data_IF_544628412936
#
_entry.id   IF_544628412936
#
_cell.length_a   1.000
_cell.length_b   1.000
_cell.length_c   1.000
_cell.angle_alpha   90.00
_cell.angle_beta   90.00
_cell.angle_gamma   90.00
#
_symmetry.space_group_name_H-M   'P 1'
#
loop_
_entity.id
_entity.type
_entity.pdbx_description
1 polymer ?
#
# COMPACT_ATOMS: atom_id res chain seq x y z
N UNK A 1 34.24 24.36 3.36
CA UNK A 1 32.90 24.27 2.32
C UNK A 1 33.06 23.17 3.02
N UNK A 2 31.75 22.40 3.70
CA UNK A 2 30.94 21.03 3.97
C UNK A 2 31.50 20.46 2.61
N UNK A 3 32.05 19.23 2.76
CA UNK A 3 32.21 17.91 1.52
C UNK A 3 30.97 17.74 0.77
N UNK A 4 29.53 17.82 1.89
CA UNK A 4 28.57 18.09 0.75
C UNK A 4 27.72 18.91 -0.12
N UNK A 5 28.40 20.36 0.41
CA UNK A 5 28.30 21.30 -0.38
C UNK A 5 28.90 21.41 -2.06
N UNK A 6 29.85 20.91 -1.85
CA UNK A 6 31.00 20.63 -3.18
C UNK A 6 30.34 19.79 -3.96
N UNK A 7 29.99 18.60 -3.56
CA UNK A 7 29.23 17.29 -4.77
C UNK A 7 27.75 18.36 -4.80
N UNK A 8 26.79 18.96 -4.30
CA UNK A 8 26.16 19.85 -4.51
C UNK A 8 25.93 20.48 -5.87
N UNK A 9 27.31 21.18 -5.72
CA UNK A 9 27.70 22.23 -6.62
C UNK A 9 28.35 21.19 -8.10
N UNK A 10 29.35 20.84 -8.04
CA UNK A 10 29.50 19.27 -8.98
C UNK A 10 28.21 19.03 -9.82
N UNK A 11 27.27 18.40 -9.35
CA UNK A 11 26.42 18.02 -9.97
C UNK A 11 25.48 19.18 -10.59
N UNK A 12 24.87 20.53 -10.28
CA UNK A 12 24.45 21.03 -10.91
C UNK A 12 25.90 21.98 -11.88
N UNK A 13 27.00 21.63 -12.09
CA UNK A 13 27.85 21.83 -12.99
C UNK A 13 28.07 20.77 -14.01
N UNK A 14 27.76 19.77 -14.30
CA UNK A 14 27.47 18.83 -14.89
C UNK A 14 26.52 18.44 -15.46
N UNK A 15 25.70 19.19 -15.24
CA UNK A 15 23.74 19.19 -15.98
C UNK A 15 23.54 18.14 -15.70
N UNK A 16 23.64 17.61 -14.37
CA UNK A 16 23.32 16.11 -14.03
C UNK A 16 21.96 16.75 -13.45
N UNK A 17 20.66 15.44 -14.16
CA UNK A 17 18.95 16.03 -13.82
C UNK A 17 18.40 16.07 -12.13
N UNK A 18 17.94 16.76 -11.45
CA UNK A 18 17.18 16.63 -10.20
C UNK A 18 16.64 15.54 -10.36
N UNK A 19 17.10 14.33 -9.45
CA UNK A 19 16.99 13.26 -8.94
C UNK A 19 15.73 12.80 -8.00
N UNK A 20 14.89 12.53 -8.28
CA UNK A 20 13.70 12.41 -7.00
C UNK A 20 13.49 10.57 -6.95
N UNK A 21 13.31 10.35 -5.74
CA UNK A 21 13.17 8.93 -5.92
C UNK A 21 11.46 8.55 -5.31
N UNK A 22 10.74 8.22 -5.52
CA UNK A 22 9.19 8.03 -5.12
C UNK A 22 9.49 6.32 -4.79
N UNK A 23 9.27 6.30 -3.21
CA UNK A 23 9.84 5.20 -2.45
C UNK A 23 8.58 4.60 -2.12
N UNK A 24 8.49 2.95 -2.35
CA UNK A 24 7.43 1.85 -1.54
C UNK A 24 8.30 1.45 -0.28
N UNK A 25 8.32 1.91 0.93
CA UNK A 25 8.77 1.20 2.15
C UNK A 25 8.05 0.19 2.66
N UNK A 26 7.82 -0.63 1.70
CA UNK A 26 6.82 -1.88 2.56
C UNK A 26 5.83 -1.38 3.67
N UNK A 27 5.32 -2.47 4.27
CA UNK A 27 4.15 -2.21 4.98
C UNK A 27 4.60 -1.82 6.50
N UNK A 28 5.95 -1.93 6.92
CA UNK A 28 6.28 -1.08 8.37
C UNK A 28 7.48 -1.97 9.19
N UNK A 29 7.44 -3.31 8.61
CA UNK A 29 8.73 -3.63 9.06
C UNK A 29 9.79 -4.07 8.22
N UNK A 30 11.13 -3.30 8.90
CA UNK A 30 12.45 -2.89 8.01
C UNK A 30 12.76 -4.33 6.90
N UNK A 31 12.80 -4.92 7.50
CA UNK A 31 12.91 -6.67 6.75
C UNK A 31 11.55 -6.71 5.68
N UNK A 32 10.78 -6.00 5.99
CA UNK A 32 9.81 -6.18 4.25
C UNK A 32 10.02 -4.89 3.66
N UNK A 33 10.54 -4.06 3.77
CA UNK A 33 11.61 -3.37 3.01
C UNK A 33 12.77 -3.85 1.90
N UNK A 34 12.39 -3.37 0.60
CA UNK A 34 13.23 -4.10 -0.57
C UNK A 34 14.55 -3.23 -0.31
N UNK A 35 15.43 -3.95 -0.75
CA UNK A 35 17.18 -3.24 -1.14
C UNK A 35 16.91 -2.05 -1.56
N UNK A 36 16.53 -2.14 -2.91
CA UNK A 36 16.77 -0.88 -3.91
C UNK A 36 15.95 0.25 -2.55
N UNK A 37 14.89 -0.09 -2.24
CA UNK A 37 14.04 1.07 -1.27
C UNK A 37 15.13 1.87 -0.04
N UNK A 38 15.67 0.97 0.89
CA UNK A 38 16.82 1.04 1.18
C UNK A 38 18.02 1.84 0.63
N UNK A 39 18.58 1.76 -0.51
CA UNK A 39 19.55 2.15 -1.04
C UNK A 39 19.22 3.60 -1.30
N UNK A 40 17.79 3.79 -2.04
CA UNK A 40 17.46 4.46 -2.85
C UNK A 40 17.57 5.84 -1.13
N UNK A 41 16.46 5.38 -0.03
CA UNK A 41 17.16 6.51 1.18
C UNK A 41 18.14 6.26 1.67
N UNK A 42 19.11 5.73 1.33
CA UNK A 42 20.49 6.03 2.09
C UNK A 42 21.06 7.22 1.11
N UNK A 43 20.97 7.18 -0.26
CA UNK A 43 21.56 8.23 -1.50
C UNK A 43 21.08 9.32 -1.31
N UNK A 44 19.81 9.56 -0.17
CA UNK A 44 18.76 10.61 -0.42
C UNK A 44 19.58 11.86 0.33
N UNK A 45 19.41 13.13 -0.16
CA UNK A 45 19.69 14.24 0.89
C UNK A 45 18.80 14.48 1.64
N UNK A 46 17.17 14.65 1.10
CA UNK A 46 16.05 15.03 1.90
C UNK A 46 15.13 13.83 1.31
N UNK A 47 14.08 13.73 2.62
CA UNK A 47 13.54 12.80 2.39
C UNK A 47 11.68 13.31 2.98
N UNK A 48 10.93 13.06 2.18
CA UNK A 48 9.35 13.52 2.27
C UNK A 48 8.76 12.81 2.49
N UNK A 49 7.74 12.84 3.18
CA UNK A 49 6.68 12.17 3.90
C UNK A 49 5.62 12.27 4.79
N UNK A 50 4.63 11.34 5.38
CA UNK A 50 3.82 11.26 6.38
C UNK A 50 4.92 10.96 7.74
N UNK A 51 4.11 11.89 8.52
CA UNK A 51 5.46 11.40 9.67
C UNK A 51 5.15 10.24 10.35
N UNK A 52 4.10 9.50 10.52
CA UNK A 52 3.99 7.79 10.95
C UNK A 52 4.87 7.27 9.49
N UNK A 53 4.99 7.67 8.50
CA UNK A 53 6.37 6.64 7.76
C UNK A 53 7.12 7.17 7.94
N UNK A 54 7.67 8.44 7.86
CA UNK A 54 8.92 8.61 8.60
C UNK A 54 9.53 7.89 9.75
N UNK A 55 8.47 7.80 10.78
CA UNK A 55 8.66 7.38 12.13
C UNK A 55 9.09 5.84 11.93
N UNK A 56 8.88 4.93 10.82
CA UNK A 56 9.39 3.60 10.49
C UNK A 56 10.68 3.39 9.81
N UNK A 57 11.20 4.49 9.36
CA UNK A 57 12.98 4.63 8.44
C UNK A 57 13.69 4.29 9.86
N UNK A 58 13.18 4.74 10.98
CA UNK A 58 14.55 4.46 12.49
C UNK A 58 15.67 5.32 11.89
N UNK A 59 16.75 4.75 11.61
CA UNK A 59 17.87 5.21 11.44
C UNK A 59 18.36 5.99 9.90
N UNK A 60 17.80 5.40 9.03
CA UNK A 60 17.32 6.04 8.16
C UNK A 60 17.23 7.53 7.52
N UNK A 61 16.56 8.09 8.53
CA UNK A 61 16.42 9.85 8.39
C UNK A 61 17.41 10.07 9.27
N UNK A 62 18.28 9.45 10.07
CA UNK A 62 19.98 10.41 10.57
C UNK A 62 20.26 11.05 9.94
N UNK A 63 20.38 12.28 10.21
CA UNK A 63 21.73 13.03 9.68
C UNK A 63 20.86 13.43 8.13
N UNK A 64 19.62 13.55 7.86
CA UNK A 64 19.02 13.82 6.69
C UNK A 64 17.95 15.61 7.33
N UNK A 65 17.86 16.13 5.89
CA UNK A 65 16.79 16.72 5.74
C UNK A 65 15.36 16.06 6.07
N UNK A 66 14.33 15.88 6.94
CA UNK A 66 13.15 15.31 6.61
C UNK A 66 11.89 16.72 6.15
N UNK A 67 11.31 16.34 5.72
CA UNK A 67 10.02 17.02 4.90
C UNK A 67 8.77 16.47 5.70
N UNK A 68 8.17 16.29 6.53
CA UNK A 68 6.64 16.03 6.90
C UNK A 68 5.77 16.87 7.37
N UNK A 69 4.70 16.29 6.21
CA UNK A 69 3.68 17.06 5.88
C UNK A 69 2.15 16.39 6.45
N UNK A 70 0.71 16.93 6.97
CA UNK A 70 -0.16 15.94 7.20
C UNK A 70 -0.52 15.24 6.29
N UNK A 71 -1.63 14.33 6.93
CA UNK A 71 -2.76 13.88 5.48
C UNK A 71 -3.24 14.72 4.88
N UNK A 72 -3.99 14.94 3.57
CA UNK A 72 -4.43 15.86 2.98
C UNK A 72 -3.46 16.73 2.66
N UNK A 73 -2.22 16.54 2.45
CA UNK A 73 -1.81 17.75 1.92
C UNK A 73 -0.23 17.02 0.67
N UNK A 74 -1.03 16.09 0.18
CA UNK A 74 0.17 15.08 -0.66
C UNK A 74 0.68 15.92 -1.50
N UNK A 75 0.00 17.30 -2.05
CA UNK A 75 -0.16 17.97 -3.30
C UNK A 75 1.35 18.83 -2.67
N UNK A 76 1.53 19.26 -1.76
CA UNK A 76 2.12 20.48 -1.40
C UNK A 76 3.30 19.27 -0.80
N UNK A 77 3.34 17.86 -0.06
CA UNK A 77 4.56 17.94 -0.08
C UNK A 77 5.09 16.97 -1.36
N UNK A 78 4.99 16.62 -2.44
CA UNK A 78 5.02 16.60 -3.96
C UNK A 78 6.02 17.67 -4.41
N UNK A 79 4.91 18.93 -4.26
CA UNK A 79 6.01 20.12 -4.69
C UNK A 79 7.09 20.32 -3.76
N UNK A 80 7.32 20.54 -2.42
CA UNK A 80 8.06 20.64 -1.59
C UNK A 80 9.45 20.10 -1.82
N UNK A 81 8.92 18.23 -2.35
CA UNK A 81 9.80 17.28 -3.04
C UNK A 81 10.55 17.58 -4.00
N UNK A 82 10.11 18.21 -5.27
CA UNK A 82 10.74 19.21 -6.13
C UNK A 82 11.45 20.37 -6.12
N UNK A 83 10.85 20.90 -5.08
CA UNK A 83 12.01 22.26 -4.68
C UNK A 83 13.47 22.08 -4.23
N UNK A 84 12.89 21.12 -3.12
CA UNK A 84 14.22 20.50 -3.08
C UNK A 84 15.43 19.60 -3.61
N UNK A 85 15.14 18.99 -4.95
CA UNK A 85 15.38 18.40 -5.91
C UNK A 85 16.56 19.51 -6.91
N UNK A 86 15.66 20.57 -7.11
CA UNK A 86 16.02 22.08 -8.10
C UNK A 86 16.93 23.02 -6.83
N UNK A 87 17.40 21.71 -5.64
CA UNK A 87 18.51 22.82 -5.41
C UNK A 87 19.71 22.10 -5.28
N UNK A 88 19.63 20.99 -6.24
CA UNK A 88 20.61 19.81 -6.75
C UNK A 88 20.87 19.15 -5.39
N UNK A 89 19.76 18.59 -4.38
CA UNK A 89 19.66 17.65 -3.32
C UNK A 89 19.19 16.41 -4.10
N UNK A 90 19.34 15.58 -4.03
CA UNK A 90 18.43 13.85 -4.25
C UNK A 90 17.57 14.07 -3.39
N UNK A 91 16.53 14.02 -3.84
CA UNK A 91 15.24 13.96 -2.70
C UNK A 91 14.28 12.81 -3.03
N UNK A 92 13.95 12.16 -1.63
CA UNK A 92 13.20 11.02 -2.12
C UNK A 92 11.78 11.26 -1.63
N UNK A 93 10.62 10.85 -1.67
CA UNK A 93 9.08 10.65 -1.35
C UNK A 93 8.82 9.46 -0.86
N UNK A 94 8.24 9.09 0.18
CA UNK A 94 7.69 7.90 0.80
C UNK A 94 6.52 7.56 0.92
N UNK A 95 6.22 6.52 0.69
CA UNK A 95 5.01 5.66 0.64
C UNK A 95 5.22 4.24 1.67
N UNK A 96 4.07 4.24 2.49
CA UNK A 96 3.72 2.91 2.95
C UNK A 96 3.12 1.91 1.94
N UNK A 97 3.86 1.00 1.85
CA UNK A 97 3.53 -0.21 0.98
C UNK A 97 4.19 0.14 -0.07
N UNK A 98 3.54 -0.42 -1.64
CA UNK A 98 4.09 0.38 -2.55
C UNK A 98 3.69 1.81 -2.86
N UNK A 99 4.62 2.72 -3.76
CA UNK A 99 4.65 3.96 -4.27
C UNK A 99 3.62 4.21 -5.44
N UNK A 100 3.19 2.86 -6.25
CA UNK A 100 2.40 3.33 -7.04
C UNK A 100 1.15 3.21 -6.77
N UNK A 101 0.77 1.85 -5.87
CA UNK A 101 -0.36 1.29 -5.02
C UNK A 101 -1.40 2.21 -4.10
N UNK A 102 -1.95 3.12 -4.47
CA UNK A 102 -2.72 4.34 -3.82
C UNK A 102 -1.55 5.11 -3.37
N UNK A 103 -0.35 5.49 -3.78
CA UNK A 103 0.56 5.89 -3.25
C UNK A 103 0.84 7.24 -4.12
N UNK A 104 2.29 8.21 -3.91
CA UNK A 104 2.51 9.12 -4.57
C UNK A 104 2.86 8.99 -6.10
N UNK A 105 3.52 7.90 -6.26
CA UNK A 105 3.69 8.29 -7.75
C UNK A 105 3.33 8.88 -8.79
N UNK A 106 1.93 8.51 -9.18
CA UNK A 106 0.76 9.14 -10.06
C UNK A 106 0.99 10.55 -9.92
N UNK A 107 0.90 11.53 -8.41
CA UNK A 107 0.82 12.80 -8.66
C UNK A 107 1.68 13.41 -8.68
N UNK A 108 3.36 12.39 -8.48
CA UNK A 108 4.95 13.27 -8.53
C UNK A 108 4.61 13.40 -10.31
N UNK A 109 3.81 12.05 -11.21
CA UNK A 109 4.36 12.62 -12.29
C UNK A 109 3.30 12.89 -13.00
N UNK A 110 2.00 13.94 -12.61
CA UNK A 110 1.31 14.65 -12.78
C UNK A 110 1.56 15.93 -12.77
N UNK A 111 2.59 15.98 -11.12
CA UNK A 111 3.65 17.66 -11.52
C UNK A 111 4.36 17.69 -12.21
N UNK A 112 5.11 16.32 -12.57
CA UNK A 112 6.55 16.57 -13.14
C UNK A 112 6.39 17.42 -14.12
N UNK A 113 5.76 17.97 -15.44
CA UNK A 113 5.58 19.09 -16.46
C UNK A 113 6.15 20.21 -15.65
N UNK A 114 5.72 20.48 -14.41
CA UNK A 114 6.22 21.96 -13.90
C UNK A 114 7.46 22.13 -13.66
N UNK A 115 8.27 20.87 -13.57
CA UNK A 115 9.63 20.31 -13.37
C UNK A 115 10.61 19.63 -14.29
N UNK A 116 10.54 20.68 -15.81
CA UNK A 116 10.94 19.93 -16.76
C UNK A 116 13.22 19.50 -16.27
N UNK A 117 13.60 19.66 -15.40
CA UNK A 117 14.84 19.67 -15.20
C UNK A 117 15.03 18.58 -14.07
N UNK A 118 13.47 17.96 -13.55
CA UNK A 118 13.44 17.02 -12.39
C UNK A 118 13.06 15.47 -13.40
N UNK A 119 14.10 14.45 -12.58
CA UNK A 119 13.86 12.86 -13.23
C UNK A 119 13.03 11.93 -12.00
N UNK A 120 12.40 11.63 -12.14
CA UNK A 120 11.74 10.26 -11.55
C UNK A 120 12.30 9.10 -11.74
N UNK A 121 12.09 8.67 -10.13
CA UNK A 121 12.69 7.02 -10.14
C UNK A 121 11.56 6.41 -9.25
N UNK A 122 10.84 5.49 -9.78
CA UNK A 122 9.70 4.97 -9.00
C UNK A 122 10.57 4.02 -8.77
N UNK A 123 10.30 3.55 -7.17
CA UNK A 123 10.69 2.60 -6.69
C UNK A 123 9.83 1.35 -5.47
N UNK A 124 9.85 0.26 -6.27
CA UNK A 124 8.31 -0.66 -5.59
C UNK A 124 8.54 -0.76 -4.55
N UNK A 125 7.48 -1.18 -3.21
CA UNK A 125 7.73 -1.47 -2.36
C UNK A 125 6.41 -2.54 -1.91
N UNK A 126 6.54 -3.51 -0.90
CA UNK A 126 5.46 -4.62 -1.10
C UNK A 126 4.63 -4.04 -0.31
N UNK A 127 3.35 -3.83 -1.31
CA UNK A 127 2.24 -3.14 -1.33
C UNK A 127 0.99 -4.36 0.42
N UNK A 128 0.12 -3.63 1.06
CA UNK A 128 -0.62 -3.99 1.63
C UNK A 128 -1.54 -5.47 1.43
N UNK A 129 -1.70 -5.43 0.09
CA UNK A 129 -2.39 -6.55 -0.74
C UNK A 129 -1.44 -8.06 0.07
N UNK A 130 -0.23 -7.45 -1.23
CA UNK A 130 0.46 -8.76 -0.89
C UNK A 130 0.70 -9.05 0.78
N UNK A 131 1.37 -8.57 1.21
CA UNK A 131 2.26 -8.85 2.47
C UNK A 131 0.70 -8.81 3.76
N UNK A 132 -0.39 -8.52 3.57
CA UNK A 132 -1.63 -8.36 4.36
C UNK A 132 -2.14 -10.38 4.14
N UNK A 133 -1.84 -10.44 2.87
CA UNK A 133 -2.34 -11.66 2.25
C UNK A 133 -1.36 -12.92 2.73
N UNK A 134 -0.32 -12.56 2.86
CA UNK A 134 0.75 -13.74 3.73
C UNK A 134 0.08 -14.13 4.84
N UNK A 135 0.27 -12.73 5.71
CA UNK A 135 -0.38 -13.12 7.13
C UNK A 135 -1.71 -13.84 7.01
N UNK A 136 -3.00 -14.01 6.17
CA UNK A 136 -4.19 -14.76 6.44
C UNK A 136 -3.62 -15.85 6.15
N UNK A 137 -2.75 -16.13 5.32
CA UNK A 137 -2.24 -17.78 4.56
C UNK A 137 -2.29 -17.62 2.90
N UNK A 138 -3.38 -17.37 2.29
CA UNK A 138 -3.31 -17.81 0.58
C UNK A 138 -4.67 -17.12 -0.21
N UNK A 139 -4.86 -16.09 0.44
CA UNK A 139 -6.61 -15.42 0.58
C UNK A 139 -6.52 -14.96 -1.47
N UNK A 140 -5.20 -14.02 -1.34
CA UNK A 140 -5.56 -14.05 -3.46
C UNK A 140 -4.90 -14.95 -4.23
N UNK A 141 -4.80 -16.09 -3.81
CA UNK A 141 -4.21 -17.41 -4.57
C UNK A 141 -4.48 -17.38 -6.14
N UNK A 142 -6.05 -16.69 -6.36
CA UNK A 142 -6.74 -16.83 -7.51
C UNK A 142 -6.18 -15.51 -8.13
N UNK A 143 -7.01 -15.03 -9.57
CA UNK A 143 -7.20 -13.84 -9.98
C UNK A 143 -7.87 -13.03 -8.28
N UNK A 144 -7.58 -11.55 -8.53
CA UNK A 144 -7.43 -10.73 -7.75
C UNK A 144 -7.54 -9.23 -8.06
N UNK A 145 -8.30 -8.52 -7.59
CA UNK A 145 -8.72 -6.93 -7.53
C UNK A 145 -8.19 -6.26 -6.12
N UNK A 146 -7.90 -4.93 -6.59
CA UNK A 146 -7.44 -3.81 -5.35
C UNK A 146 -8.65 -2.75 -5.11
N UNK A 147 -9.11 -2.15 -4.51
CA UNK A 147 -10.47 -1.40 -4.50
C UNK A 147 -10.36 -0.85 -2.75
N UNK A 148 -10.14 0.91 -3.18
CA UNK A 148 -10.04 1.76 -2.28
C UNK A 148 -11.51 1.92 -1.83
N UNK A 149 -11.73 1.92 -0.81
CA UNK A 149 -12.95 2.39 0.07
C UNK A 149 -13.21 3.85 -0.15
N UNK A 150 -11.97 5.17 0.14
CA UNK A 150 -11.81 6.29 0.25
C UNK A 150 -12.80 7.47 -1.15
N UNK A 151 -13.87 8.09 -0.61
CA UNK A 151 -14.11 8.71 -1.48
C UNK A 151 -13.75 10.03 -1.88
N UNK A 152 -12.50 10.38 -1.39
CA UNK A 152 -12.32 11.51 -1.63
C UNK A 152 -11.69 11.95 -2.91
N UNK A 153 -11.08 11.23 -3.70
CA UNK A 153 -10.76 11.49 -5.30
C UNK A 153 -11.97 10.69 -6.55
N UNK A 154 -12.33 9.77 -5.71
CA UNK A 154 -13.25 9.07 -6.40
C UNK A 154 -14.78 8.71 -5.76
N UNK A 155 -16.10 9.24 -6.66
CA UNK A 155 -17.25 9.23 -6.03
C UNK A 155 -17.62 7.80 -5.92
N UNK A 156 -18.64 7.85 -4.58
CA UNK A 156 -18.84 6.47 -4.15
C UNK A 156 -19.91 5.61 -4.82
N UNK A 157 -20.27 6.04 -5.88
CA UNK A 157 -20.89 5.34 -7.09
C UNK A 157 -19.99 4.70 -7.83
N UNK A 158 -18.90 4.75 -8.00
CA UNK A 158 -17.53 4.83 -8.84
C UNK A 158 -17.18 3.23 -8.15
N UNK A 159 -16.71 3.48 -6.58
CA UNK A 159 -16.59 1.94 -5.74
C UNK A 159 -17.49 1.14 -6.08
N UNK A 160 -19.13 1.42 -5.47
CA UNK A 160 -20.28 0.53 -5.56
C UNK A 160 -20.19 0.09 -6.91
N UNK A 161 -20.00 0.43 -7.90
CA UNK A 161 -19.42 -0.14 -9.36
C UNK A 161 -18.59 -1.43 -9.34
N UNK A 162 -17.23 -1.03 -8.63
CA UNK A 162 -16.01 -1.43 -8.91
C UNK A 162 -16.34 -2.96 -8.06
N UNK A 163 -17.08 -2.95 -7.04
CA UNK A 163 -17.33 -3.66 -5.87
C UNK A 163 -18.15 -4.90 -6.59
N UNK A 164 -19.31 -4.72 -7.36
CA UNK A 164 -20.67 -5.31 -8.20
C UNK A 164 -19.87 -5.79 -8.90
N UNK A 165 -18.87 -5.50 -9.77
CA UNK A 165 -18.17 -5.80 -11.10
C UNK A 165 -17.14 -6.90 -10.44
N UNK A 166 -16.24 -6.74 -9.61
CA UNK A 166 -15.64 -7.50 -9.02
C UNK A 166 -15.93 -9.08 -8.04
N UNK A 167 -17.21 -8.56 -7.82
CA UNK A 167 -18.15 -9.82 -7.14
C UNK A 167 -19.24 -11.05 -7.78
N UNK A 168 -19.31 -9.88 -9.74
CA UNK A 168 -19.98 -10.15 -10.23
C UNK A 168 -18.60 -11.11 -11.59
N UNK A 169 -17.32 -10.98 -11.37
CA UNK A 169 -16.62 -11.93 -11.84
C UNK A 169 -15.76 -12.53 -11.22
N UNK A 170 -16.36 -12.59 -9.36
CA UNK A 170 -15.81 -13.74 -8.85
C UNK A 170 -14.26 -13.35 -8.46
N UNK A 171 -13.66 -12.34 -8.49
CA UNK A 171 -12.29 -11.57 -8.01
C UNK A 171 -12.40 -11.98 -6.53
N UNK A 172 -11.15 -12.61 -6.11
CA UNK A 172 -10.83 -11.70 -4.64
C UNK A 172 -10.58 -10.56 -4.98
N UNK A 173 -10.83 -9.77 -3.16
CA UNK A 173 -10.96 -8.22 -3.37
C UNK A 173 -10.25 -8.12 -2.04
N UNK A 174 -8.81 -7.27 -2.74
CA UNK A 174 -8.65 -6.27 -1.23
C UNK A 174 -8.34 -4.74 -1.30
N UNK A 175 -8.97 -4.47 0.16
CA UNK A 175 -9.65 -3.24 -0.02
C UNK A 175 -8.92 -2.67 1.03
N UNK A 176 -8.48 -1.20 0.59
CA UNK A 176 -7.55 -0.57 0.99
C UNK A 176 -8.97 1.03 2.21
N UNK A 177 -8.37 1.38 2.86
CA UNK A 177 -9.14 2.10 3.35
C UNK A 177 -10.23 1.91 3.64
N UNK A 178 -10.35 0.62 4.30
CA UNK A 178 -11.74 0.23 4.71
C UNK A 178 -12.58 1.14 5.77
N UNK A 179 -11.73 2.44 6.42
CA UNK A 179 -12.39 2.65 7.54
C UNK A 179 -11.48 4.01 7.93
N UNK A 180 -12.27 5.09 8.59
CA UNK A 180 -11.58 6.48 9.00
C UNK A 180 -12.27 7.04 9.63
N UNK A 181 -11.73 7.97 11.01
CA UNK A 181 -12.71 8.88 11.62
C UNK A 181 -13.70 9.73 11.01
N UNK A 182 -13.60 9.93 9.40
CA UNK A 182 -15.21 10.69 9.30
C UNK A 182 -15.76 9.23 8.40
N UNK A 183 -15.55 8.51 8.28
CA UNK A 183 -15.96 7.08 7.69
C UNK A 183 -15.95 5.89 8.18
N UNK A 184 -16.65 6.14 9.18
CA UNK A 184 -16.77 4.86 10.04
C UNK A 184 -16.97 3.25 9.52
N UNK A 185 -18.69 3.68 8.75
CA UNK A 185 -19.32 2.69 8.49
C UNK A 185 -18.99 2.13 6.65
N UNK A 186 -17.73 2.82 6.13
CA UNK A 186 -17.70 2.15 4.46
C UNK A 186 -17.40 1.02 4.57
N UNK A 187 -16.72 0.27 5.92
CA UNK A 187 -16.68 -1.39 5.54
C UNK A 187 -18.09 -2.08 5.35
N UNK A 188 -19.08 -1.82 6.70
CA UNK A 188 -20.19 -2.02 6.51
C UNK A 188 -21.24 -1.69 5.23
N UNK A 189 -20.96 -0.36 4.66
CA UNK A 189 -21.31 -0.52 3.20
C UNK A 189 -21.03 -1.04 1.86
N UNK A 190 -19.76 -1.34 1.87
CA UNK A 190 -19.04 -2.48 1.06
C UNK A 190 -19.84 -3.90 1.05
N UNK A 191 -19.47 -3.86 2.47
CA UNK A 191 -20.37 -5.67 2.76
C UNK A 191 -21.89 -5.62 2.03
N UNK A 192 -22.57 -4.63 3.00
CA UNK A 192 -23.80 -5.12 2.35
C UNK A 192 -24.16 -4.61 1.15
N UNK A 193 -22.67 -3.93 -0.26
CA UNK A 193 -23.09 -4.01 -1.14
C UNK A 193 -22.67 -5.46 -2.16
N UNK A 194 -21.49 -5.97 -1.49
CA UNK A 194 -21.42 -7.10 -1.88
C UNK A 194 -22.07 -8.44 -1.68
N UNK A 195 -23.30 -8.36 -0.16
CA UNK A 195 -23.88 -9.15 -0.42
C UNK A 195 -25.23 -9.32 -1.05
N UNK A 196 -25.63 -8.32 -1.66
CA UNK A 196 -26.27 -8.15 -3.27
C UNK A 196 -26.12 -9.23 -3.95
N UNK A 197 -24.24 -10.03 -4.20
CA UNK A 197 -24.59 -10.80 -5.17
C UNK A 197 -23.53 -12.31 -4.63
N UNK A 198 -23.18 -11.87 -3.55
CA UNK A 198 -22.14 -12.63 -2.83
C UNK A 198 -22.80 -13.74 -1.92
N UNK A 199 -22.41 -15.01 -1.61
CA UNK A 199 -23.49 -15.55 -0.41
C UNK A 199 -22.73 -14.83 0.86
N UNK A 200 -23.46 -14.66 1.99
CA UNK A 200 -23.44 -14.10 3.75
C UNK A 200 -22.02 -15.08 3.78
N UNK A 201 -21.94 -16.42 4.00
CA UNK A 201 -21.17 -17.43 4.49
C UNK A 201 -19.43 -16.96 3.63
N UNK A 202 -19.35 -16.74 2.46
CA UNK A 202 -18.42 -16.05 2.22
C UNK A 202 -17.31 -15.96 2.67
N UNK A 203 -16.04 -16.99 2.99
CA UNK A 203 -14.92 -16.55 4.24
C UNK A 203 -13.92 -15.13 3.40
N UNK A 204 -13.80 -14.37 4.55
CA UNK A 204 -13.02 -13.20 4.44
C UNK A 204 -12.31 -13.42 5.49
N UNK A 205 -11.23 -12.24 5.64
CA UNK A 205 -10.74 -11.82 6.66
C UNK A 205 -10.07 -10.38 6.79
N UNK A 206 -9.36 -9.89 7.45
CA UNK A 206 -8.22 -8.97 7.51
C UNK A 206 -7.70 -8.85 8.64
N UNK A 207 -6.43 -7.81 8.43
CA UNK A 207 -5.20 -8.06 8.88
C UNK A 207 -4.93 -6.33 9.73
N UNK A 208 -4.38 -5.96 10.14
CA UNK A 208 -3.95 -4.11 11.27
C UNK A 208 -2.86 -3.97 11.49
N UNK A 209 -1.99 -3.08 11.22
CA UNK A 209 -1.04 -3.03 11.57
C UNK A 209 0.18 -3.92 10.54
N UNK A 210 -0.06 -4.36 9.66
CA UNK A 210 0.72 -5.30 8.81
C UNK A 210 2.31 -5.13 9.03
N UNK A 211 2.95 -5.83 9.38
CA UNK A 211 4.56 -5.55 9.59
C UNK A 211 4.61 -4.19 10.96
N UNK A 212 4.43 -4.20 11.45
CA UNK A 212 4.41 -2.97 12.61
C UNK A 212 3.85 -3.73 14.50
N UNK A 213 4.45 -3.32 15.28
CA UNK A 213 3.98 -3.72 16.23
C UNK A 213 2.28 -3.27 16.27
N UNK A 214 1.56 -4.03 16.97
CA UNK A 214 0.43 -5.09 17.22
C UNK A 214 -0.14 -5.21 16.29
N UNK A 215 0.35 -6.14 15.15
CA UNK A 215 0.12 -6.89 14.25
C UNK A 215 -1.04 -7.49 14.47
N UNK A 216 -2.66 -7.83 14.21
CA UNK A 216 -3.63 -8.67 14.52
C UNK A 216 -4.33 -9.11 12.95
N UNK A 217 -4.93 -10.35 13.10
CA UNK A 217 -5.63 -10.77 11.86
C UNK A 217 -6.97 -11.64 12.72
N UNK A 218 -8.00 -11.69 11.50
CA UNK A 218 -9.18 -11.97 11.97
C UNK A 218 -10.15 -12.54 10.64
N UNK A 219 -10.36 -14.06 10.60
CA UNK A 219 -10.62 -14.72 9.47
C UNK A 219 -12.49 -14.94 10.14
N UNK A 220 -13.35 -14.44 8.91
CA UNK A 220 -14.96 -14.30 9.30
C UNK A 220 -15.37 -14.85 7.88
N UNK A 221 -16.90 -14.54 8.03
CA UNK A 221 -17.92 -14.95 6.93
C UNK A 221 -17.88 -13.22 6.72
N UNK A 222 -18.67 -12.69 5.36
CA UNK A 222 -18.81 -11.54 4.83
C UNK A 222 -19.93 -10.91 5.69
N UNK A 223 -20.79 -11.64 6.53
CA UNK A 223 -22.23 -11.39 7.18
C UNK A 223 -21.42 -10.81 8.22
N UNK A 224 -19.80 -11.30 8.95
CA UNK A 224 -19.79 -11.20 10.56
C UNK A 224 -18.78 -10.59 9.52
N UNK A 225 -18.06 -10.05 9.08
CA UNK A 225 -17.22 -9.02 8.42
C UNK A 225 -17.86 -7.57 8.19
N UNK A 226 -19.22 -7.35 7.97
CA UNK A 226 -20.09 -6.19 8.02
C UNK A 226 -19.92 -5.31 9.44
N UNK A 227 -19.61 -6.15 10.51
CA UNK A 227 -20.26 -5.41 11.93
C UNK A 227 -18.30 -5.62 12.20
N UNK A 228 -17.36 -5.70 11.91
CA UNK A 228 -15.92 -5.77 12.47
C UNK A 228 -15.43 -4.05 12.47
N UNK A 229 -15.01 -4.18 13.45
CA UNK A 229 -14.70 -2.18 13.90
C UNK A 229 -12.99 -2.41 13.16
N UNK A 230 -12.76 -1.86 12.13
CA UNK A 230 -11.29 -1.74 11.37
C UNK A 230 -10.72 -0.01 11.52
N UNK A 231 -9.90 0.05 11.21
CA UNK A 231 -9.35 1.48 11.16
C UNK A 231 -8.53 1.71 9.29
N UNK A 232 -8.35 2.89 9.29
CA UNK A 232 -6.99 3.00 8.13
C UNK A 232 -5.85 2.51 8.18
N UNK A 233 -5.16 1.83 8.88
CA UNK A 233 -4.14 0.82 9.26
C UNK A 233 -4.71 -0.97 8.78
N UNK A 234 -6.22 -1.23 8.34
CA UNK A 234 -6.72 -2.16 7.87
C UNK A 234 -6.38 -2.76 6.98
N UNK A 235 -6.05 -3.38 6.33
CA UNK A 235 -6.44 -4.42 5.08
C UNK A 235 -7.17 -5.27 4.83
N UNK A 236 -8.66 -5.71 4.14
CA UNK A 236 -9.59 -6.37 4.44
C UNK A 236 -9.61 -7.20 3.03
N UNK A 237 -9.65 -8.26 3.10
CA UNK A 237 -9.73 -9.30 2.07
C UNK A 237 -11.08 -10.24 2.07
N UNK A 238 -11.54 -10.01 0.43
CA UNK A 238 -13.02 -10.71 0.58
C UNK A 238 -12.62 -12.00 -0.39
N UNK A 239 -12.27 -13.40 0.31
CA UNK A 239 -12.09 -14.33 -1.32
C UNK A 239 -13.01 -14.34 -2.28
N UNK A 240 -12.93 -15.39 -2.88
CA UNK A 240 -13.98 -15.77 -4.35
C UNK A 240 -14.68 -17.23 -4.31
N UNK A 241 -15.46 -17.80 -5.01
CA UNK A 241 -16.16 -19.13 -4.53
C UNK A 241 -15.46 -20.06 -4.31
N UNK A 242 -13.84 -20.26 -4.33
CA UNK A 242 -13.17 -21.31 -4.13
C UNK A 242 -12.41 -20.81 -2.59
N UNK A 243 -12.34 -19.91 -2.01
CA UNK A 243 -11.82 -19.86 -0.77
C UNK A 243 -12.46 -20.34 0.45
N UNK A 244 -11.38 -21.03 0.85
CA UNK A 244 -11.86 -21.13 2.77
C UNK A 244 -10.75 -21.56 3.20
N UNK A 245 -11.20 -22.06 4.33
CA UNK A 245 -9.92 -22.11 5.75
C UNK A 245 -9.65 -23.63 5.68
N UNK A 246 -8.26 -23.57 5.86
CA UNK A 246 -7.34 -24.57 6.35
C UNK A 246 -6.41 -24.25 7.15
N UNK A 247 -6.30 -24.96 8.51
CA UNK A 247 -5.79 -25.02 9.52
C UNK A 247 -5.54 -23.51 10.30
N UNK A 248 -6.85 -23.26 10.07
CA UNK A 248 -6.96 -21.18 10.35
C UNK A 248 -6.46 -20.52 9.47
N UNK A 249 -6.04 -20.64 8.24
CA UNK A 249 -6.15 -19.96 7.31
C UNK A 249 -6.16 -20.11 6.37
N UNK A 250 -6.70 -18.12 5.58
CA UNK A 250 -7.67 -18.08 4.77
C UNK A 250 -6.97 -18.65 3.20
N UNK A 251 -7.61 -19.33 2.65
CA UNK A 251 -6.62 -19.81 1.12
C UNK A 251 -7.52 -19.76 0.54
N UNK A 252 -7.38 -19.21 -0.94
CA UNK A 252 -7.79 -19.55 -2.02
C UNK A 252 -7.75 -20.29 -3.39
N UNK A 253 -8.13 -21.17 -3.19
CA UNK A 253 -7.88 -22.43 -4.26
C UNK A 253 -7.43 -22.24 -6.32
N UNK A 254 -6.68 -23.23 -6.73
CA UNK A 254 -6.71 -22.80 -7.82
C UNK A 254 -7.17 -23.85 -8.19
N UNK A 255 -8.08 -24.69 -7.92
CA UNK A 255 -8.43 -25.91 -8.51
C UNK A 255 -7.28 -27.28 -8.90
N UNK A 256 -6.24 -27.13 -8.60
CA UNK A 256 -5.29 -28.11 -8.56
C UNK A 256 -5.76 -29.26 -8.12
N UNK A 257 -5.99 -30.51 -9.17
CA UNK A 257 -6.12 -31.81 -9.09
C UNK A 257 -4.84 -32.36 -7.81
N UNK A 258 -5.38 -32.84 -6.91
CA UNK A 258 -4.39 -33.10 -5.68
C UNK A 258 -5.01 -34.27 -5.74
N UNK A 259 -3.83 -35.68 -6.34
CA UNK A 259 -4.54 -37.00 -6.30
C UNK A 259 -3.84 -37.52 -4.44
N UNK A 260 -4.67 -37.29 -4.10
CA UNK A 260 -4.76 -37.65 -2.31
C UNK A 260 -4.17 -39.02 -2.68
N UNK A 261 -3.17 -39.40 -2.97
CA UNK A 261 -2.42 -40.58 -2.99
C UNK A 261 -1.69 -41.10 -1.29
N UNK A 262 -2.23 -40.61 -0.19
CA UNK A 262 -2.09 -40.64 1.06
C UNK A 262 -3.44 -41.44 1.79
N UNK A 263 -4.35 -42.22 1.69
CA UNK A 263 -5.11 -42.86 2.77
C UNK A 263 -5.26 -44.35 1.92
N UNK A 264 -4.64 -45.31 2.21
CA UNK A 264 -4.76 -46.67 2.77
C UNK A 264 -3.34 -47.15 3.43
N UNK A 265 -3.38 -46.89 4.11
CA UNK A 265 -2.22 -47.88 5.27
C UNK A 265 -3.34 -48.18 6.40
N UNK A 266 -3.32 -49.59 6.24
CA UNK A 266 -4.55 -49.75 7.77
C UNK A 266 -4.14 -49.39 9.15
#
# INVERSE_FOLDING_TARGET
MHFSQYFKYERQVIGLKQKIYVVGIGPGAPEMMTPQARQALEESDVIAGYPVYLKLLGDLVQNKKTIATPMTREEERCRLCFEEAKKGCIASIVCSGDSGVYGMASLMYDLLPEYPDCELEIIPGITAAVSGAAVLGAPIGHDFCVISLSDRLTPWEVIEKRLLAAADGDFCIAIYNPSSKGRPDYLKRACEILLRKVQQDRMCGYVRNIGREGTAYKICTLEQLKDEQVDMFTTVFIGNSQSHVVKGKLVTGRNYHINTHMQKEN
#
